data_IF_604382165852
#
_entry.id   IF_604382165852
#
_cell.length_a   1.000
_cell.length_b   1.000
_cell.length_c   1.000
_cell.angle_alpha   90.00
_cell.angle_beta   90.00
_cell.angle_gamma   90.00
#
_symmetry.space_group_name_H-M   'P 1'
#
loop_
_entity.id
_entity.type
_entity.pdbx_description
1 polymer ?
#
# COMPACT_ATOMS: atom_id res chain seq x y z
N UNK A 1 -4.58 -6.21 9.48
CA UNK A 1 -3.62 -6.50 9.22
C UNK A 1 -2.78 -6.09 7.83
N UNK A 2 -2.00 -5.55 7.95
CA UNK A 2 -1.40 -5.19 6.90
C UNK A 2 -0.54 -6.20 5.92
N UNK A 3 -0.27 -6.77 4.69
CA UNK A 3 0.35 -7.79 4.20
C UNK A 3 1.20 -7.52 3.10
N UNK A 4 2.83 -7.58 3.17
CA UNK A 4 3.44 -6.55 2.08
C UNK A 4 4.01 -7.93 1.22
N UNK A 5 4.76 -7.66 0.00
CA UNK A 5 5.33 -8.44 -1.12
C UNK A 5 6.71 -8.98 0.10
N UNK A 6 7.18 -8.34 0.77
CA UNK A 6 8.31 -8.19 1.89
C UNK A 6 8.10 -9.47 3.00
N UNK A 7 7.73 -10.16 2.46
CA UNK A 7 7.47 -11.16 3.79
C UNK A 7 8.86 -12.23 3.91
N UNK A 8 9.84 -11.72 4.46
CA UNK A 8 11.33 -12.90 4.28
C UNK A 8 11.94 -12.32 6.32
N UNK A 9 11.68 -12.74 7.35
CA UNK A 9 11.26 -13.19 8.57
C UNK A 9 13.27 -12.60 9.58
N UNK A 10 12.80 -11.27 9.14
CA UNK A 10 13.82 -10.17 9.57
C UNK A 10 12.83 -9.49 11.12
N UNK A 11 13.47 -9.61 12.16
CA UNK A 11 13.15 -8.55 13.07
C UNK A 11 12.22 -7.96 12.91
N UNK A 12 12.89 -6.75 12.46
CA UNK A 12 12.26 -5.31 11.23
C UNK A 12 11.08 -5.69 10.85
N UNK A 13 11.11 -6.67 9.92
CA UNK A 13 9.48 -6.70 9.32
C UNK A 13 8.78 -7.32 9.95
N UNK A 14 9.00 -8.13 10.79
CA UNK A 14 7.79 -8.78 11.77
C UNK A 14 6.18 -7.67 12.16
N UNK A 15 6.58 -6.40 11.95
CA UNK A 15 5.71 -5.08 12.72
C UNK A 15 5.28 -4.27 12.21
N UNK A 16 5.92 -4.51 10.70
CA UNK A 16 5.22 -3.64 9.53
C UNK A 16 3.92 -3.38 9.06
N UNK A 17 3.21 -4.68 8.98
CA UNK A 17 2.12 -4.78 9.25
C UNK A 17 1.42 -3.95 10.17
N UNK A 18 1.38 -4.02 11.29
CA UNK A 18 0.51 -2.98 12.03
C UNK A 18 0.90 -1.60 12.21
N UNK A 19 2.45 -1.08 11.80
CA UNK A 19 2.98 0.40 11.39
C UNK A 19 2.55 0.64 10.30
N UNK A 20 1.94 0.32 9.53
CA UNK A 20 1.16 0.85 8.56
C UNK A 20 0.18 1.66 8.73
N UNK A 21 -0.35 1.16 9.82
CA UNK A 21 -2.15 1.63 10.69
C UNK A 21 -2.24 1.77 11.81
N UNK A 22 -1.18 2.21 12.36
CA UNK A 22 -1.19 2.43 13.67
C UNK A 22 -0.98 3.92 14.26
N UNK A 23 -1.13 4.88 12.89
CA UNK A 23 -1.64 5.70 13.03
C UNK A 23 -0.29 6.81 13.42
N UNK A 24 0.40 5.88 13.55
CA UNK A 24 1.99 6.40 13.72
C UNK A 24 2.71 7.03 12.11
N UNK A 25 3.46 8.18 12.24
CA UNK A 25 4.54 8.38 11.32
C UNK A 25 6.17 8.65 11.41
N UNK A 26 6.54 8.05 12.58
CA UNK A 26 7.78 8.11 12.81
C UNK A 26 8.76 6.80 12.28
N UNK A 27 8.27 5.48 11.88
CA UNK A 27 8.53 4.01 11.72
C UNK A 27 8.13 4.17 9.87
N UNK A 28 8.46 3.76 9.13
CA UNK A 28 8.51 3.57 7.50
C UNK A 28 8.51 2.00 7.06
N UNK A 29 7.96 1.43 6.47
CA UNK A 29 7.89 0.62 5.66
C UNK A 29 8.85 1.02 4.09
N UNK A 30 9.59 -0.16 4.07
CA UNK A 30 10.55 -0.17 2.36
C UNK A 30 10.45 -1.46 2.28
N UNK A 31 9.95 -1.67 0.72
CA UNK A 31 10.54 -3.03 0.22
C UNK A 31 11.84 -2.99 0.02
N UNK A 32 11.94 -4.43 0.00
CA UNK A 32 13.50 -5.34 -0.35
C UNK A 32 13.93 -4.57 -2.00
N UNK A 33 15.27 -4.49 -1.99
CA UNK A 33 15.68 -3.78 -3.04
C UNK A 33 15.63 -4.36 -4.25
N UNK A 34 15.34 -6.30 -3.74
CA UNK A 34 15.10 -6.88 -5.24
C UNK A 34 14.27 -7.73 -5.30
N UNK A 35 13.17 -6.73 -4.80
CA UNK A 35 11.74 -6.61 -5.20
C UNK A 35 11.21 -5.75 -6.26
N UNK A 36 10.71 -7.32 -7.27
CA UNK A 36 10.75 -6.68 -8.76
C UNK A 36 8.99 -6.20 -8.35
N UNK A 37 8.25 -6.49 -7.54
CA UNK A 37 6.49 -6.20 -7.81
C UNK A 37 6.42 -5.53 -6.11
N UNK A 38 7.04 -4.28 -5.69
CA UNK A 38 6.44 -4.06 -4.55
C UNK A 38 4.86 -3.86 -4.46
N UNK A 39 4.45 -4.61 -2.95
CA UNK A 39 3.07 -4.13 -2.61
C UNK A 39 2.96 -3.85 -1.30
N UNK A 40 1.75 -3.35 -1.12
CA UNK A 40 1.61 -3.57 0.45
C UNK A 40 -0.18 -4.07 0.19
N UNK A 41 -0.49 -4.72 0.79
CA UNK A 41 -1.90 -4.82 1.31
C UNK A 41 -2.75 -4.54 2.68
N UNK A 42 -3.57 -3.79 2.45
CA UNK A 42 -4.03 -3.83 3.48
C UNK A 42 -5.93 -4.23 4.15
N UNK A 43 -5.95 -5.63 4.88
CA UNK A 43 -7.08 -5.73 5.17
C UNK A 43 -8.01 -4.99 6.12
N UNK A 44 -9.02 -4.84 5.67
CA UNK A 44 -9.89 -3.85 6.49
C UNK A 44 -11.02 -4.33 7.63
N UNK A 45 -10.33 -5.92 8.05
CA UNK A 45 -11.15 -6.53 9.23
C UNK A 45 -12.78 -6.97 8.24
N UNK A 46 -12.89 -6.30 7.44
CA UNK A 46 -14.44 -7.19 7.14
C UNK A 46 -14.72 -6.58 5.54
N UNK A 47 -15.75 -6.64 5.09
CA UNK A 47 -16.47 -6.08 3.48
C UNK A 47 -16.66 -4.06 4.01
N UNK A 48 -15.64 -3.47 3.32
CA UNK A 48 -16.09 -2.21 4.08
C UNK A 48 -16.32 -1.46 2.74
N UNK A 49 -17.39 -0.23 2.67
CA UNK A 49 -17.50 0.68 1.65
C UNK A 49 -16.20 1.46 1.69
N UNK A 50 -15.62 1.51 0.73
CA UNK A 50 -14.41 2.36 0.94
C UNK A 50 -14.43 4.18 0.42
N UNK A 51 -14.44 4.90 0.70
CA UNK A 51 -14.00 6.51 -0.04
C UNK A 51 -12.68 7.03 -0.58
N UNK A 52 -11.86 6.54 0.51
CA UNK A 52 -10.78 7.26 0.49
C UNK A 52 -9.46 6.32 0.62
N UNK A 53 -8.22 6.42 0.50
CA UNK A 53 -7.29 5.59 1.02
C UNK A 53 -6.36 7.21 0.57
N UNK A 54 -5.38 6.80 1.63
CA UNK A 54 -4.31 8.21 1.91
C UNK A 54 -2.89 7.50 2.07
N UNK A 55 -2.39 7.85 1.62
CA UNK A 55 -0.78 7.37 1.87
C UNK A 55 0.66 8.21 2.16
N UNK A 56 0.95 8.10 3.60
CA UNK A 56 1.88 8.81 3.80
C UNK A 56 3.15 8.30 3.71
N UNK A 57 3.95 9.53 3.45
CA UNK A 57 5.39 8.86 2.55
C UNK A 57 6.19 9.41 3.47
N UNK A 58 7.61 9.05 3.64
CA UNK A 58 8.64 9.40 5.22
C UNK A 58 9.69 10.40 4.28
N UNK A 59 9.37 10.68 3.02
CA UNK A 59 9.94 11.72 2.14
C UNK A 59 9.05 12.17 0.66
N UNK A 60 9.22 13.47 0.53
CA UNK A 60 8.83 13.54 -0.94
C UNK A 60 9.47 12.43 -1.73
N UNK A 61 8.01 11.68 -2.96
CA UNK A 61 9.08 10.95 -3.76
C UNK A 61 7.61 10.96 -4.58
N UNK A 62 7.84 10.53 -5.84
CA UNK A 62 7.14 10.57 -7.62
C UNK A 62 6.98 9.07 -7.79
N UNK A 63 5.79 8.51 -7.40
CA UNK A 63 5.81 7.00 -7.73
C UNK A 63 4.39 6.90 -8.53
N UNK A 64 4.94 5.77 -9.34
CA UNK A 64 3.33 5.46 -10.17
C UNK A 64 3.22 4.10 -9.70
N UNK A 65 2.05 3.59 -9.57
CA UNK A 65 1.37 2.65 -8.92
C UNK A 65 0.02 2.87 -9.00
N UNK A 66 -0.64 1.20 -8.89
CA UNK A 66 -1.84 1.06 -9.12
C UNK A 66 -2.39 0.16 -7.46
N UNK A 67 -3.94 1.32 -7.69
CA UNK A 67 -4.73 0.63 -6.21
C UNK A 67 -6.31 -0.70 -6.72
N UNK A 68 -5.64 -1.77 -6.20
CA UNK A 68 -6.64 -2.61 -6.28
C UNK A 68 -7.12 -3.06 -5.29
N UNK A 69 -8.82 -3.94 -5.18
CA UNK A 69 -9.37 -4.11 -3.96
C UNK A 69 -9.53 -5.44 -4.61
N UNK A 70 -10.02 -6.42 -3.63
CA UNK A 70 -10.74 -7.45 -3.70
C UNK A 70 -11.42 -7.72 -2.45
N UNK A 71 -12.11 -8.66 -2.83
CA UNK A 71 -13.08 -9.51 -2.00
C UNK A 71 -12.70 -11.38 -1.98
N UNK A 72 -11.87 -11.51 -2.63
CA UNK A 72 -11.74 -13.07 -2.82
C UNK A 72 -10.81 -13.53 -1.46
N UNK A 73 -10.99 -14.63 -0.35
CA UNK A 73 -10.37 -14.89 0.59
C UNK A 73 -8.74 -15.16 0.33
N UNK A 74 -8.72 -15.99 -1.29
CA UNK A 74 -7.86 -16.42 -1.86
C UNK A 74 -6.69 -15.36 -2.11
N UNK A 75 -7.15 -14.34 -1.97
CA UNK A 75 -6.07 -12.61 -2.76
C UNK A 75 -5.73 -13.28 -3.99
N UNK A 76 -6.50 -13.86 -5.29
CA UNK A 76 -6.06 -14.22 -6.69
C UNK A 76 -7.04 -13.36 -7.46
N UNK A 77 -7.89 -12.73 -7.08
CA UNK A 77 -8.46 -12.21 -8.27
C UNK A 77 -8.74 -10.46 -7.37
N UNK A 78 -8.08 -9.32 -8.34
CA UNK A 78 -7.91 -8.30 -7.58
C UNK A 78 -8.87 -7.51 -8.85
N UNK A 79 -9.51 -6.57 -8.21
CA UNK A 79 -10.37 -5.16 -9.56
C UNK A 79 -9.51 -4.00 -9.15
N UNK A 80 -8.67 -3.30 -10.45
CA UNK A 80 -8.04 -2.39 -10.47
C UNK A 80 -8.97 -0.88 -9.91
N UNK A 81 -8.54 -0.09 -8.82
CA UNK A 81 -9.36 0.68 -8.57
C UNK A 81 -9.03 2.12 -9.21
N UNK A 82 -7.59 2.51 -9.19
CA UNK A 82 -7.11 3.45 -9.44
C UNK A 82 -6.02 3.05 -10.53
N UNK A 83 -5.46 4.17 -11.25
CA UNK A 83 -4.26 3.25 -12.10
C UNK A 83 -3.55 4.70 -12.50
N UNK A 84 -2.50 4.38 -11.92
CA UNK A 84 -1.34 5.50 -11.81
C UNK A 84 -0.22 5.31 -12.66
N UNK A 85 -0.25 3.84 -13.25
CA UNK A 85 1.06 3.63 -13.97
C UNK A 85 1.74 4.13 -14.53
N UNK A 86 1.19 5.16 -15.45
CA UNK A 86 1.33 5.86 -16.80
C UNK A 86 2.03 7.26 -16.58
N UNK A 87 1.58 7.81 -15.01
CA UNK A 87 1.95 9.20 -14.75
C UNK A 87 2.15 8.99 -13.32
N UNK A 88 3.12 9.40 -12.88
CA UNK A 88 3.71 9.25 -11.52
C UNK A 88 3.22 10.79 -10.81
N UNK A 89 2.68 9.87 -9.58
CA UNK A 89 1.98 11.09 -8.75
C UNK A 89 3.28 11.53 -7.38
N UNK A 90 3.12 12.55 -7.75
CA UNK A 90 4.29 13.81 -6.67
C UNK A 90 3.72 13.73 -5.36
N UNK A 91 4.63 13.77 -4.08
CA UNK A 91 4.50 14.50 -2.61
C UNK A 91 5.17 13.61 -1.65
N UNK A 92 4.22 14.09 -0.37
CA UNK A 92 4.68 13.63 0.97
C UNK A 92 3.37 12.53 1.28
N UNK A 93 2.61 13.17 0.88
CA UNK A 93 0.77 12.64 0.72
C UNK A 93 0.35 11.93 -0.67
N UNK A 94 0.09 10.86 -0.68
CA UNK A 94 -0.78 10.78 -2.05
C UNK A 94 -1.91 9.72 -1.47
N UNK A 95 -3.19 11.08 -2.17
CA UNK A 95 -4.67 10.62 -1.89
C UNK A 95 -5.51 9.75 -3.03
N UNK A 96 -6.27 9.28 -2.75
CA UNK A 96 -7.07 8.85 -3.79
C UNK A 96 -8.43 8.75 -3.40
N UNK A 97 -9.37 9.55 -4.09
CA UNK A 97 -11.18 8.87 -3.84
C UNK A 97 -11.34 7.06 -4.27
N UNK A 98 -12.29 6.38 -3.71
CA UNK A 98 -11.80 4.80 -4.18
C UNK A 98 -13.06 4.76 -3.90
N UNK A 99 -13.62 3.63 -4.87
CA UNK A 99 -14.93 3.19 -5.41
C UNK A 99 -15.11 1.62 -5.02
N UNK A 100 -16.41 1.29 -4.57
CA UNK A 100 -16.33 0.28 -4.17
C UNK A 100 -16.63 -0.70 -2.43
N UNK A 101 -16.71 -1.81 -2.57
CA UNK A 101 -16.59 -2.49 -1.31
C UNK A 101 -15.54 -3.49 -1.03
N UNK A 102 -14.99 -3.93 -0.30
CA UNK A 102 -13.54 -4.34 -0.85
C UNK A 102 -13.67 -5.19 0.50
N UNK A 103 -12.90 -6.21 0.89
CA UNK A 103 -12.32 -7.05 2.26
C UNK A 103 -10.40 -6.41 2.33
N UNK A 104 -10.26 -6.38 1.13
CA UNK A 104 -8.65 -6.08 1.16
C UNK A 104 -8.47 -5.06 -0.29
N UNK A 105 -7.48 -4.25 0.18
CA UNK A 105 -6.91 -3.18 -0.71
C UNK A 105 -5.67 -3.36 -1.16
N UNK A 106 -4.92 -3.42 -2.31
CA UNK A 106 -3.42 -3.52 -2.59
C UNK A 106 -3.03 -2.28 -3.17
N UNK A 107 -2.05 -1.68 -2.83
CA UNK A 107 -1.10 -0.63 -3.43
C UNK A 107 -0.24 -1.73 -4.38
N UNK A 108 0.17 -1.60 -5.28
CA UNK A 108 1.21 -2.41 -6.31
C UNK A 108 1.88 -1.06 -6.79
N UNK A 109 3.52 -1.00 -7.00
CA UNK A 109 3.91 0.01 -7.41
C UNK A 109 4.74 -0.47 -8.60
N UNK A 110 5.01 0.35 -9.50
CA UNK A 110 5.31 0.18 -10.68
C UNK A 110 6.51 0.72 -11.13
N UNK A 111 7.88 0.70 -11.85
CA UNK A 111 8.66 1.35 -12.39
C UNK A 111 9.08 2.45 -11.23
N UNK A 112 9.23 1.47 -9.77
CA UNK A 112 9.99 2.40 -8.87
C UNK A 112 11.31 1.38 -8.31
N UNK A 113 12.42 2.81 -7.83
CA UNK A 113 13.65 1.46 -7.27
C UNK A 113 12.93 1.64 -5.59
N UNK A 114 12.75 0.31 -5.28
CA UNK A 114 12.05 -0.23 -4.08
C UNK A 114 13.03 0.90 -2.84
N UNK A 115 13.93 1.66 -2.96
CA UNK A 115 14.50 2.46 -1.77
C UNK A 115 13.41 3.75 -1.82
N UNK A 116 12.79 4.22 -2.76
CA UNK A 116 12.16 5.25 -2.73
C UNK A 116 10.97 5.38 -2.38
N UNK A 117 10.57 4.02 -2.01
CA UNK A 117 8.92 3.24 -1.68
C UNK A 117 9.05 3.55 0.11
N UNK A 118 9.04 4.75 0.54
CA UNK A 118 9.15 4.52 2.14
C UNK A 118 7.82 5.31 2.47
N UNK A 119 6.90 4.21 2.85
CA UNK A 119 5.27 4.46 3.30
C UNK A 119 5.58 4.59 5.21
N UNK A 120 5.08 5.64 5.82
CA UNK A 120 4.77 5.39 7.47
C UNK A 120 3.78 5.48 7.20
N UNK A 121 2.21 5.81 6.95
CA UNK A 121 1.18 5.07 7.35
C UNK A 121 -0.16 5.15 6.11
N UNK A 122 -1.00 3.92 6.43
CA UNK A 122 -1.89 3.71 5.49
C UNK A 122 -3.19 3.81 5.50
N UNK A 123 -3.92 5.47 5.87
CA UNK A 123 -5.30 5.17 6.33
C UNK A 123 -6.10 5.06 4.76
N UNK A 124 -7.56 4.26 5.46
CA UNK A 124 -8.48 3.92 4.99
C UNK A 124 -9.58 4.07 5.10
N UNK A 125 -10.79 5.50 4.46
CA UNK A 125 -11.84 5.53 5.03
C UNK A 125 -12.93 5.05 4.26
#
# INVERSE_FOLDING_TARGET
VIVSSTKNGDRATTHWSTCLTDGEHDLYWVPRVDDEQPHAIVALGGKAKLSNIVIHLKEEASLKYIIEGTNDPKLKDWKVIVNNSKKATRGTTLEHELKGSYHYVRIRFVDAYPEDIKITEIETR
#
